data_IF_542172109250
#
_entry.id   IF_542172109250
#
_cell.length_a   1.000
_cell.length_b   1.000
_cell.length_c   1.000
_cell.angle_alpha   90.00
_cell.angle_beta   90.00
_cell.angle_gamma   90.00
#
_symmetry.space_group_name_H-M   'P 1'
#
loop_
_entity.id
_entity.type
_entity.pdbx_description
1 polymer ?
#
# COMPACT_ATOMS: atom_id res chain seq x y z
N UNK A 1 14.98 -30.28 -26.29
CA UNK A 1 13.85 -29.75 -26.11
C UNK A 1 13.95 -28.05 -25.55
N UNK A 2 13.76 -27.17 -26.53
CA UNK A 2 13.77 -25.73 -26.36
C UNK A 2 12.78 -24.84 -26.07
N UNK A 3 12.59 -24.40 -24.61
CA UNK A 3 11.08 -23.85 -23.87
C UNK A 3 11.28 -22.50 -24.85
N UNK A 4 10.30 -22.00 -25.49
CA UNK A 4 9.72 -20.14 -26.13
C UNK A 4 9.18 -19.18 -24.79
N UNK A 5 9.81 -18.77 -24.63
CA UNK A 5 8.98 -17.79 -23.77
C UNK A 5 7.29 -17.20 -24.06
N UNK A 6 6.49 -17.31 -23.76
CA UNK A 6 5.31 -16.83 -23.55
C UNK A 6 5.14 -15.83 -23.12
N UNK A 7 4.86 -14.64 -23.65
CA UNK A 7 4.47 -13.21 -23.08
C UNK A 7 3.53 -13.12 -22.33
N UNK A 8 3.13 -11.77 -21.95
CA UNK A 8 2.11 -11.39 -21.03
C UNK A 8 0.75 -11.88 -20.97
N UNK A 9 0.13 -12.94 -20.33
CA UNK A 9 -0.93 -13.02 -20.77
C UNK A 9 -2.01 -12.55 -20.00
N UNK A 10 -2.59 -12.13 -21.04
CA UNK A 10 -4.40 -11.11 -20.70
C UNK A 10 -4.86 -12.09 -20.08
N UNK A 11 -5.81 -12.07 -19.08
CA UNK A 11 -6.66 -13.10 -18.65
C UNK A 11 -8.14 -12.49 -18.94
N UNK A 12 -8.85 -13.01 -20.06
CA UNK A 12 -9.98 -12.71 -19.83
C UNK A 12 -11.13 -14.02 -19.06
N UNK A 13 -11.55 -13.15 -18.43
CA UNK A 13 -12.22 -14.25 -17.22
C UNK A 13 -13.47 -14.60 -18.15
N UNK A 14 -14.21 -15.75 -18.20
CA UNK A 14 -15.29 -16.38 -18.79
C UNK A 14 -15.91 -16.99 -17.68
N UNK A 15 -17.35 -16.65 -16.97
CA UNK A 15 -17.73 -17.34 -16.18
C UNK A 15 -18.10 -18.73 -16.51
N UNK A 16 -17.34 -19.49 -15.11
CA UNK A 16 -17.95 -21.37 -15.42
C UNK A 16 -18.31 -21.26 -13.86
N UNK A 17 -18.85 -22.71 -13.60
CA UNK A 17 -19.85 -22.33 -12.25
C UNK A 17 -19.01 -23.28 -11.29
N UNK A 18 -19.02 -23.25 -10.18
CA UNK A 18 -18.16 -23.67 -9.18
C UNK A 18 -18.20 -24.91 -8.69
N UNK A 19 -17.45 -25.39 -8.26
CA UNK A 19 -17.60 -27.59 -7.75
C UNK A 19 -16.97 -27.49 -6.18
N UNK A 20 -17.56 -28.21 -5.57
CA UNK A 20 -17.09 -28.28 -4.17
C UNK A 20 -16.55 -28.88 -3.50
N UNK A 21 -15.97 -28.48 -2.43
CA UNK A 21 -14.92 -29.19 -1.09
C UNK A 21 -15.34 -30.32 -0.82
N UNK A 22 -14.27 -31.53 -0.17
CA UNK A 22 -14.37 -32.79 0.69
C UNK A 22 -13.51 -32.13 1.83
N UNK A 23 -13.69 -32.20 3.21
CA UNK A 23 -13.16 -32.37 4.13
C UNK A 23 -12.53 -33.50 4.75
N UNK A 24 -11.50 -32.96 5.67
CA UNK A 24 -10.75 -34.33 6.43
C UNK A 24 -10.17 -33.23 7.82
N UNK A 25 -11.25 -34.11 8.67
CA UNK A 25 -10.81 -34.09 10.10
C UNK A 25 -9.52 -34.53 10.68
N UNK A 26 -9.47 -34.05 12.01
CA UNK A 26 -8.07 -34.27 12.80
C UNK A 26 -7.36 -33.55 13.90
N UNK A 27 -8.01 -33.66 14.77
CA UNK A 27 -7.38 -34.30 16.47
C UNK A 27 -6.77 -32.71 17.10
N UNK A 28 -7.10 -32.93 18.18
CA UNK A 28 -6.81 -31.97 19.56
C UNK A 28 -5.21 -32.97 20.06
N UNK A 29 -4.31 -31.97 20.51
CA UNK A 29 -3.46 -32.04 21.48
C UNK A 29 -2.71 -31.21 22.69
N UNK A 30 -3.43 -30.68 23.55
CA UNK A 30 -2.98 -30.46 25.12
C UNK A 30 -1.70 -30.42 25.26
N UNK A 31 -1.17 -29.38 25.31
CA UNK A 31 0.21 -29.91 26.55
C UNK A 31 -0.12 -28.52 27.09
N UNK A 32 -0.12 -28.60 28.50
CA UNK A 32 0.31 -27.24 29.20
C UNK A 32 1.65 -27.17 29.72
N UNK A 33 2.67 -25.98 29.99
CA UNK A 33 4.02 -25.78 30.18
C UNK A 33 3.82 -23.59 30.39
N UNK A 34 3.33 -23.79 31.37
CA UNK A 34 4.00 -22.38 32.05
C UNK A 34 4.89 -22.28 32.70
N UNK A 35 5.54 -21.17 31.89
CA UNK A 35 7.42 -21.22 32.61
C UNK A 35 7.58 -19.47 32.57
N UNK A 36 7.02 -18.67 33.60
CA UNK A 36 7.35 -17.11 33.14
C UNK A 36 8.81 -17.45 33.53
N UNK A 37 9.56 -16.34 32.35
CA UNK A 37 10.70 -15.72 32.60
C UNK A 37 11.26 -14.80 32.74
N UNK A 38 11.70 -13.93 33.23
CA UNK A 38 12.47 -12.51 34.17
C UNK A 38 12.88 -12.21 32.67
N UNK A 39 12.34 -10.87 31.77
CA UNK A 39 12.96 -10.80 30.96
C UNK A 39 14.08 -9.56 31.87
N UNK A 40 15.78 -9.93 31.95
CA UNK A 40 16.52 -9.50 32.30
C UNK A 40 16.93 -8.52 31.33
N UNK A 41 17.16 -7.53 31.49
CA UNK A 41 17.16 -6.09 31.14
C UNK A 41 19.04 -6.11 30.23
N UNK A 42 19.36 -7.27 29.52
CA UNK A 42 20.68 -6.85 29.05
C UNK A 42 21.10 -5.48 27.83
N UNK A 43 21.44 -4.50 27.91
CA UNK A 43 22.38 -3.76 27.05
C UNK A 43 22.75 -4.13 25.97
N UNK A 44 22.72 -3.31 24.78
CA UNK A 44 22.37 -3.55 23.40
C UNK A 44 24.11 -4.33 23.39
N UNK A 45 24.28 -5.44 22.95
CA UNK A 45 25.22 -6.25 22.50
C UNK A 45 26.00 -5.54 20.81
N UNK A 46 27.06 -5.44 21.29
CA UNK A 46 27.96 -4.80 20.14
C UNK A 46 28.05 -5.78 19.16
N UNK A 47 27.25 -6.11 18.30
CA UNK A 47 27.30 -7.17 17.02
C UNK A 47 28.39 -6.39 16.03
N UNK A 48 29.76 -6.81 16.06
CA UNK A 48 30.46 -6.91 15.09
C UNK A 48 30.05 -7.74 13.89
N UNK A 49 30.20 -7.67 12.65
CA UNK A 49 30.23 -8.64 11.37
C UNK A 49 31.40 -8.62 11.33
N UNK A 50 31.66 -10.37 11.08
CA UNK A 50 33.42 -11.04 10.66
C UNK A 50 34.72 -10.05 10.07
N UNK A 51 34.27 -9.17 9.38
CA UNK A 51 35.19 -7.83 8.72
C UNK A 51 35.03 -7.25 10.13
N UNK A 52 34.62 -7.26 11.24
CA UNK A 52 35.10 -6.34 12.01
C UNK A 52 34.32 -4.94 11.74
N UNK A 53 33.34 -4.98 10.90
CA UNK A 53 32.42 -3.31 10.37
C UNK A 53 31.20 -3.65 11.64
N UNK A 54 30.75 -2.59 11.98
CA UNK A 54 29.86 -2.13 13.02
C UNK A 54 28.22 -2.58 12.41
N UNK A 55 27.59 -3.24 12.79
CA UNK A 55 26.11 -3.61 12.02
C UNK A 55 25.64 -2.24 12.35
N UNK A 56 25.24 -1.94 11.63
CA UNK A 56 24.37 -0.54 11.98
C UNK A 56 22.70 -0.95 11.60
N UNK A 57 21.90 -0.89 12.87
CA UNK A 57 20.39 -1.48 13.10
C UNK A 57 19.38 -0.28 12.64
N UNK A 58 19.20 -0.06 11.35
CA UNK A 58 17.84 0.86 11.37
C UNK A 58 16.88 1.01 13.38
N UNK A 59 17.04 1.76 13.76
CA UNK A 59 16.01 1.40 14.86
C UNK A 59 14.53 2.14 14.65
N UNK A 60 13.76 1.28 14.65
CA UNK A 60 12.47 1.59 13.89
C UNK A 60 11.87 2.19 15.15
N UNK A 61 11.55 3.16 14.61
CA UNK A 61 10.66 4.64 16.19
C UNK A 61 9.71 3.68 17.19
N UNK A 62 9.29 4.07 18.03
CA UNK A 62 7.84 4.04 18.62
C UNK A 62 6.81 4.06 17.41
N UNK A 63 5.54 3.16 17.36
CA UNK A 63 4.57 3.84 17.01
C UNK A 63 4.13 4.96 17.30
N UNK A 64 3.97 6.12 15.66
CA UNK A 64 3.94 7.32 16.21
C UNK A 64 2.15 7.64 16.51
N UNK A 65 1.30 6.89 16.45
CA UNK A 65 -0.24 6.91 16.62
C UNK A 65 -0.27 5.42 16.76
N UNK A 66 -1.80 5.33 17.71
CA UNK A 66 -2.54 4.23 18.24
C UNK A 66 -3.78 4.79 17.89
N UNK A 67 -4.31 4.43 17.01
CA UNK A 67 -5.75 4.67 16.58
C UNK A 67 -6.38 3.75 17.32
N UNK A 68 -7.28 4.30 18.63
CA UNK A 68 -8.00 3.87 19.60
C UNK A 68 -9.78 4.02 18.64
N UNK A 69 -10.31 2.97 17.48
CA UNK A 69 -11.25 3.16 17.10
C UNK A 69 -12.13 2.20 18.33
N UNK A 70 -12.52 2.99 19.24
CA UNK A 70 -13.84 2.41 20.56
C UNK A 70 -15.14 1.29 19.27
N UNK A 71 -14.77 0.57 19.20
CA UNK A 71 -16.29 -0.19 18.64
C UNK A 71 -17.06 0.11 19.96
N UNK A 72 -17.97 1.14 19.32
CA UNK A 72 -19.72 0.92 19.90
C UNK A 72 -19.98 -0.19 20.38
N UNK A 73 -20.24 -0.68 21.68
CA UNK A 73 -21.06 -1.62 21.62
C UNK A 73 -21.85 -1.44 22.04
N UNK A 74 -23.08 -1.87 20.88
CA UNK A 74 -24.69 -1.87 20.95
C UNK A 74 -24.83 -3.08 22.15
N UNK A 75 -25.56 -2.43 23.18
CA UNK A 75 -26.15 -3.53 23.99
C UNK A 75 -27.18 -4.35 23.26
N UNK A 76 -26.89 -5.30 22.12
CA UNK A 76 -28.13 -6.25 22.05
C UNK A 76 -27.05 -7.71 22.23
N UNK A 77 -27.65 -8.53 22.89
CA UNK A 77 -27.83 -9.68 23.31
C UNK A 77 -27.69 -10.83 22.10
N UNK A 78 -27.16 -10.51 21.04
CA UNK A 78 -27.72 -11.81 20.47
C UNK A 78 -25.88 -12.01 19.64
N UNK A 79 -25.41 -13.35 20.05
CA UNK A 79 -24.07 -13.67 19.78
C UNK A 79 -24.36 -13.79 18.28
N UNK A 80 -23.99 -12.82 16.95
CA UNK A 80 -23.34 -12.99 15.85
C UNK A 80 -21.62 -13.23 16.21
N UNK A 81 -21.66 -14.60 15.55
CA UNK A 81 -20.08 -15.09 15.34
C UNK A 81 -19.60 -13.84 14.04
N UNK A 82 -19.12 -12.97 14.93
CA UNK A 82 -18.17 -12.13 14.19
C UNK A 82 -17.50 -12.74 13.36
N UNK A 83 -17.38 -12.98 12.16
CA UNK A 83 -16.52 -13.32 10.81
C UNK A 83 -15.15 -12.21 11.43
N UNK A 84 -14.14 -13.23 12.02
CA UNK A 84 -12.46 -12.63 11.92
C UNK A 84 -12.12 -12.16 10.99
N UNK A 85 -12.93 -11.91 10.10
CA UNK A 85 -12.26 -11.54 8.54
C UNK A 85 -12.32 -10.24 8.14
N UNK A 86 -12.69 -9.01 9.25
CA UNK A 86 -12.68 -8.09 8.89
C UNK A 86 -11.55 -7.25 9.58
N UNK A 87 -10.22 -7.88 8.14
CA UNK A 87 -8.77 -7.39 8.72
C UNK A 87 -9.02 -5.77 8.80
N UNK A 88 -8.24 -5.26 9.96
CA UNK A 88 -8.09 -4.09 10.28
C UNK A 88 -8.03 -3.39 9.16
N UNK A 89 -8.97 -2.37 9.47
CA UNK A 89 -9.41 -1.53 8.13
C UNK A 89 -8.68 0.20 8.85
N UNK A 90 -7.95 -0.19 9.65
CA UNK A 90 -7.59 1.29 10.34
C UNK A 90 -6.64 1.57 9.63
N UNK A 91 -5.07 0.77 9.45
CA UNK A 91 -3.86 1.02 8.83
C UNK A 91 -4.32 0.90 7.56
N UNK A 92 -5.26 1.06 6.84
CA UNK A 92 -5.12 1.15 5.58
C UNK A 92 -5.77 2.89 5.28
N UNK A 93 -6.29 2.89 6.48
CA UNK A 93 -7.51 4.13 6.64
C UNK A 93 -6.51 5.12 7.11
N UNK A 94 -5.17 4.97 7.46
CA UNK A 94 -3.80 5.65 7.95
C UNK A 94 -3.36 5.41 6.66
N UNK A 95 -2.92 4.98 6.69
CA UNK A 95 -2.00 5.04 5.00
C UNK A 95 -2.40 5.77 4.06
N UNK A 96 -3.35 5.59 3.79
CA UNK A 96 -4.63 6.68 2.77
C UNK A 96 -4.27 8.32 3.56
N UNK A 97 -5.04 8.17 4.55
CA UNK A 97 -4.73 9.77 5.16
C UNK A 97 -3.19 10.00 5.20
N UNK A 98 -2.25 9.47 5.41
CA UNK A 98 -0.85 9.81 5.31
C UNK A 98 -0.44 10.03 3.90
N UNK A 99 -1.00 9.50 2.88
CA UNK A 99 -0.32 9.49 1.36
C UNK A 99 -1.37 10.99 0.99
N UNK A 100 -2.49 10.97 1.17
CA UNK A 100 -3.47 12.44 1.03
C UNK A 100 -2.68 13.67 1.71
N UNK A 101 -1.90 13.75 2.85
CA UNK A 101 -1.38 14.67 3.62
C UNK A 101 -0.02 14.84 2.86
N UNK A 102 1.03 13.71 2.02
CA UNK A 102 1.97 13.92 1.70
C UNK A 102 2.05 13.38 0.29
N UNK A 103 1.55 13.87 -0.90
CA UNK A 103 1.03 14.02 -2.15
C UNK A 103 2.54 13.67 -2.96
N UNK A 104 3.79 14.66 -2.87
CA UNK A 104 4.79 14.31 -3.71
C UNK A 104 5.68 12.97 -3.21
N UNK A 105 4.89 12.13 -2.55
CA UNK A 105 5.69 10.75 -2.38
C UNK A 105 4.63 10.10 -3.36
N UNK A 106 3.94 9.91 -4.03
CA UNK A 106 2.99 9.21 -4.65
C UNK A 106 2.79 9.84 -6.23
N UNK A 107 4.24 9.07 -6.88
CA UNK A 107 4.29 9.62 -7.90
C UNK A 107 5.19 8.38 -8.80
N UNK A 108 5.47 8.11 -10.10
CA UNK A 108 5.75 7.07 -10.86
C UNK A 108 4.83 5.70 -10.55
N UNK A 109 5.50 4.26 -10.76
CA UNK A 109 4.77 2.70 -10.07
C UNK A 109 5.01 2.92 -9.09
N UNK A 110 3.77 2.47 -8.58
CA UNK A 110 3.37 2.74 -7.15
C UNK A 110 3.10 0.87 -6.99
N UNK A 111 3.10 0.31 -6.19
CA UNK A 111 2.84 -0.65 -5.71
C UNK A 111 2.46 -1.35 -4.67
N UNK A 112 1.00 -2.03 -3.95
CA UNK A 112 0.68 -2.27 -2.83
C UNK A 112 1.16 -3.56 -2.83
N UNK A 113 1.24 -4.29 -1.58
CA UNK A 113 1.51 -5.30 -0.91
C UNK A 113 0.54 -5.61 -0.18
N UNK A 114 -0.17 -6.87 -0.25
CA UNK A 114 -1.43 -7.16 1.13
C UNK A 114 -2.58 -5.71 0.68
N UNK A 115 -3.30 -5.76 -0.82
CA UNK A 115 -3.53 -4.74 -0.76
C UNK A 115 -4.74 -5.25 -0.12
N UNK A 116 -5.57 -6.47 0.16
CA UNK A 116 -6.91 -6.84 0.84
C UNK A 116 -7.78 -6.74 -0.38
N UNK A 117 -8.78 -5.41 0.26
CA UNK A 117 -9.70 -4.80 -0.43
C UNK A 117 -9.47 -3.29 -1.34
N UNK A 118 -8.05 -3.20 -1.49
CA UNK A 118 -7.39 -1.89 -2.56
C UNK A 118 -7.25 -0.84 -1.97
N UNK A 119 -8.19 -0.53 -0.23
CA UNK A 119 -8.38 0.88 0.05
C UNK A 119 -7.60 1.78 0.62
N UNK A 120 -6.58 1.40 0.82
CA UNK A 120 -5.46 2.14 1.27
C UNK A 120 -4.52 3.09 0.13
N UNK A 121 -3.99 1.47 -0.97
CA UNK A 121 -3.65 2.68 -1.56
C UNK A 121 -4.37 3.51 -3.33
N UNK A 122 -5.28 2.96 -3.23
CA UNK A 122 -6.80 3.36 -4.03
C UNK A 122 -7.22 5.04 -3.29
N UNK A 123 -7.69 4.78 -2.15
CA UNK A 123 -8.06 6.05 -1.10
C UNK A 123 -6.94 7.07 -1.16
N UNK A 124 -5.53 6.39 -0.56
CA UNK A 124 -4.40 7.21 -0.96
C UNK A 124 -4.04 7.16 -1.88
N UNK A 125 -4.23 7.05 -3.31
CA UNK A 125 -3.60 8.00 -4.40
C UNK A 125 -4.69 9.14 -4.53
N UNK A 126 -6.06 9.08 -4.75
CA UNK A 126 -7.11 9.85 -4.69
C UNK A 126 -6.97 10.78 -3.88
N UNK A 127 -6.93 10.90 -2.47
CA UNK A 127 -6.62 12.32 -1.63
C UNK A 127 -5.37 12.43 -2.29
N UNK A 128 -4.13 12.01 -2.53
CA UNK A 128 -2.73 12.62 -2.66
C UNK A 128 -3.28 13.46 -4.18
N UNK A 129 -4.13 13.05 -4.94
CA UNK A 129 -4.35 13.27 -5.89
C UNK A 129 -5.35 15.19 -5.70
N UNK A 130 -6.42 15.01 -4.67
CA UNK A 130 -6.81 16.20 -4.54
C UNK A 130 -5.69 17.28 -3.61
N UNK A 131 -4.82 16.68 -2.83
CA UNK A 131 -3.68 17.20 -1.84
C UNK A 131 -3.20 18.24 -3.74
N UNK A 132 -2.32 17.30 -4.19
CA UNK A 132 -1.43 17.90 -5.36
C UNK A 132 -2.14 18.94 -6.13
N UNK A 133 -3.96 19.33 -6.20
CA UNK A 133 -3.92 20.24 -6.82
C UNK A 133 -4.17 21.25 -5.86
N UNK A 134 -4.48 21.16 -4.51
CA UNK A 134 -4.06 22.32 -3.53
C UNK A 134 -3.13 22.98 -3.61
N UNK A 135 -2.01 22.20 -3.53
CA UNK A 135 -0.50 22.73 -3.80
C UNK A 135 -0.45 23.68 -4.92
N UNK A 136 -1.07 23.28 -5.88
CA UNK A 136 -0.98 24.13 -7.46
C UNK A 136 -1.82 25.36 -7.26
N UNK A 137 -3.19 24.95 -6.91
CA UNK A 137 -3.74 26.44 -6.37
C UNK A 137 -3.02 27.41 -5.70
N UNK A 138 -2.97 26.89 -4.22
CA UNK A 138 -2.13 27.46 -3.84
C UNK A 138 -1.07 28.67 -4.11
N UNK A 139 0.01 27.88 -4.81
CA UNK A 139 1.19 28.03 -5.57
C UNK A 139 0.41 29.57 -6.25
N UNK A 140 -0.31 28.85 -7.33
CA UNK A 140 -0.55 29.88 -8.13
C UNK A 140 -1.25 31.31 -7.73
N UNK A 141 -2.13 31.27 -6.58
CA UNK A 141 -2.64 31.90 -5.63
C UNK A 141 -1.77 32.85 -5.04
N UNK A 142 -0.30 32.53 -4.63
CA UNK A 142 0.43 32.85 -4.38
C UNK A 142 1.22 33.99 -5.47
N UNK A 143 1.74 33.79 -6.19
CA UNK A 143 1.74 34.46 -7.63
C UNK A 143 0.56 35.58 -8.54
N UNK A 144 -0.30 35.52 -8.42
CA UNK A 144 -1.33 36.24 -8.33
C UNK A 144 -1.77 37.11 -7.49
N UNK A 145 -1.21 37.41 -6.47
CA UNK A 145 -1.06 38.61 -5.35
C UNK A 145 0.40 39.62 -5.73
N UNK A 146 0.72 39.36 -6.79
CA UNK A 146 1.37 41.18 -7.21
C UNK A 146 0.75 41.72 -8.37
N UNK A 147 -0.85 40.99 -8.80
CA UNK A 147 -1.45 42.13 -9.85
C UNK A 147 -2.73 42.17 -9.59
N UNK A 148 -2.87 43.12 -8.94
CA UNK A 148 -4.59 43.65 -9.01
C UNK A 148 -5.39 43.48 -8.09
N UNK A 149 -5.98 44.03 -7.02
CA UNK A 149 -7.42 44.21 -6.43
C UNK A 149 -8.34 45.08 -7.25
N UNK A 150 -9.14 44.25 -7.63
CA UNK A 150 -10.39 44.38 -7.99
C UNK A 150 -11.57 43.74 -7.49
N UNK A 151 -12.44 43.89 -7.41
CA UNK A 151 -14.40 43.16 -6.94
C UNK A 151 -14.23 42.16 -7.67
N UNK A 152 -14.62 40.75 -7.42
CA UNK A 152 -15.61 40.46 -8.33
C UNK A 152 -16.21 39.21 -7.10
N UNK A 153 -17.32 39.21 -6.87
CA UNK A 153 -18.38 38.55 -5.51
C UNK A 153 -18.68 37.23 -6.18
N UNK A 154 -17.69 36.02 -6.13
CA UNK A 154 -18.46 34.72 -7.16
C UNK A 154 -18.42 33.66 -5.75
N UNK A 155 -18.71 33.20 -5.18
CA UNK A 155 -18.88 32.70 -3.74
C UNK A 155 -19.13 30.85 -4.27
N UNK A 156 -18.64 30.35 -5.34
CA UNK A 156 -17.91 29.11 -5.83
C UNK A 156 -16.60 28.45 -5.57
N UNK A 157 -16.79 28.35 -4.49
CA UNK A 157 -15.27 28.11 -3.74
C UNK A 157 -15.12 26.53 -4.24
N UNK A 158 -15.68 25.38 -5.09
CA UNK A 158 -15.65 24.21 -5.51
C UNK A 158 -15.31 24.06 -7.09
N UNK A 159 -14.19 24.02 -7.08
CA UNK A 159 -13.62 24.33 -8.75
C UNK A 159 -14.58 23.01 -9.19
N UNK A 160 -15.44 23.63 -10.19
CA UNK A 160 -16.52 22.65 -11.44
C UNK A 160 -15.87 22.03 -12.00
N UNK A 161 -15.25 20.92 -11.67
CA UNK A 161 -14.15 20.07 -12.99
C UNK A 161 -15.16 19.07 -13.28
N UNK A 162 -15.88 19.82 -14.30
CA UNK A 162 -16.96 18.93 -15.13
C UNK A 162 -16.41 18.15 -16.13
N UNK A 163 -14.96 18.14 -16.72
CA UNK A 163 -14.71 17.75 -18.22
C UNK A 163 -14.32 16.26 -18.28
N UNK A 164 -13.98 15.52 -16.43
CA UNK A 164 -13.95 13.99 -17.02
C UNK A 164 -14.23 14.22 -15.41
N UNK A 165 -15.18 12.83 -15.68
CA UNK A 165 -16.16 11.98 -14.25
C UNK A 165 -14.47 11.43 -13.47
N UNK A 166 -13.41 11.40 -14.02
CA UNK A 166 -12.35 10.52 -13.45
C UNK A 166 -12.22 11.14 -12.13
N UNK A 167 -11.70 10.26 -10.83
CA UNK A 167 -11.07 10.71 -9.81
C UNK A 167 -9.58 11.14 -10.04
N UNK A 168 -9.33 12.23 -9.05
CA UNK A 168 -8.68 13.01 -9.24
C UNK A 168 -7.06 12.05 -8.49
N UNK A 169 -5.85 12.60 -9.16
CA UNK A 169 -4.53 11.60 -9.15
C UNK A 169 -3.48 12.41 -9.23
N UNK A 170 -2.75 11.99 -8.60
CA UNK A 170 -1.18 12.75 -9.02
C UNK A 170 -0.93 12.52 -10.10
N UNK A 171 -0.10 13.97 -10.61
CA UNK A 171 -0.13 14.22 -12.16
C UNK A 171 1.17 12.78 -12.48
N UNK A 172 2.26 12.93 -11.68
CA UNK A 172 3.21 11.86 -11.89
C UNK A 172 3.03 10.54 -11.38
N UNK A 173 1.61 10.25 -11.20
CA UNK A 173 1.39 8.48 -10.53
C UNK A 173 1.22 7.91 -12.28
N UNK A 174 2.45 7.40 -12.98
CA UNK A 174 2.08 6.48 -13.67
C UNK A 174 0.77 5.04 -13.75
N UNK A 175 0.97 4.50 -12.31
CA UNK A 175 0.43 2.98 -12.30
C UNK A 175 0.20 3.21 -10.67
N UNK A 176 -1.05 2.65 -10.39
CA UNK A 176 -0.88 2.15 -9.20
C UNK A 176 -1.42 0.22 -9.44
N UNK A 177 -0.60 -0.57 -8.39
CA UNK A 177 -0.33 -2.40 -8.68
C UNK A 177 -1.18 -2.55 -7.62
N UNK A 178 -2.24 -3.03 -7.41
CA UNK A 178 -2.82 -3.70 -5.92
C UNK A 178 -2.60 -4.86 -5.95
N UNK A 179 -1.95 -5.66 -5.01
CA UNK A 179 -1.42 -7.06 -5.21
C UNK A 179 -1.85 -7.43 -3.97
N UNK A 180 -2.28 -8.92 -4.14
CA UNK A 180 -2.36 -9.86 -2.86
C UNK A 180 -2.21 -11.12 -2.96
N UNK A 181 -1.76 -12.13 -2.63
CA UNK A 181 -2.22 -13.16 -2.71
C UNK A 181 -3.06 -14.15 -3.43
N UNK A 182 -3.04 -15.22 -4.51
CA UNK A 182 -4.44 -15.76 -5.26
C UNK A 182 -5.50 -16.07 -5.15
N UNK A 183 -6.16 -15.29 -3.93
CA UNK A 183 -7.43 -15.09 -3.28
C UNK A 183 -8.34 -14.52 -3.94
N UNK A 184 -9.36 -15.38 -4.68
CA UNK A 184 -10.05 -14.46 -5.61
C UNK A 184 -10.57 -13.53 -4.87
N UNK A 185 -11.50 -13.95 -3.52
CA UNK A 185 -12.22 -13.50 -3.28
C UNK A 185 -11.89 -11.82 -2.80
N UNK A 186 -11.14 -11.73 -2.33
CA UNK A 186 -9.99 -10.42 -2.21
C UNK A 186 -9.57 -9.67 -3.09
N UNK A 187 -9.59 -10.36 -4.43
CA UNK A 187 -9.03 -9.89 -5.18
C UNK A 187 -10.30 -9.54 -6.05
N UNK A 188 -11.58 -9.63 -6.40
CA UNK A 188 -12.82 -9.58 -6.36
C UNK A 188 -12.90 -8.50 -5.91
N UNK A 189 -13.11 -8.26 -4.34
CA UNK A 189 -13.29 -6.94 -3.61
C UNK A 189 -12.44 -5.93 -4.39
N UNK A 190 -11.21 -5.56 -4.27
CA UNK A 190 -10.29 -5.33 -5.06
C UNK A 190 -10.85 -4.12 -6.37
N UNK A 191 -11.54 -5.58 -7.41
CA UNK A 191 -11.63 -5.20 -8.71
C UNK A 191 -12.57 -4.15 -8.54
N UNK A 192 -14.22 -5.10 -7.43
CA UNK A 192 -15.31 -3.86 -7.36
C UNK A 192 -14.82 -2.88 -6.92
N UNK A 193 -13.92 -2.10 -6.23
CA UNK A 193 -13.75 -1.15 -5.49
C UNK A 193 -12.87 -0.38 -6.61
N UNK A 194 -12.19 -0.83 -7.39
CA UNK A 194 -11.61 -0.63 -8.48
C UNK A 194 -12.62 0.24 -9.72
N UNK A 195 -13.30 -0.63 -10.08
CA UNK A 195 -14.58 -0.22 -11.07
C UNK A 195 -15.70 0.76 -10.12
N UNK A 196 -15.95 0.77 -9.21
CA UNK A 196 -16.71 2.09 -8.71
C UNK A 196 -15.89 3.21 -8.11
N UNK A 197 -14.76 3.14 -7.97
CA UNK A 197 -13.71 4.52 -7.54
C UNK A 197 -13.65 5.29 -8.83
N UNK A 198 -14.04 5.27 -10.02
CA UNK A 198 -14.09 6.39 -11.73
C UNK A 198 -12.13 6.39 -11.57
N UNK A 199 -11.31 5.48 -11.12
CA UNK A 199 -9.98 5.81 -11.49
C UNK A 199 -9.84 5.31 -12.65
N UNK A 200 -8.90 5.76 -13.67
CA UNK A 200 -8.55 5.58 -14.43
C UNK A 200 -8.32 3.79 -14.99
N UNK A 201 -8.59 3.16 -15.88
CA UNK A 201 -7.99 1.55 -15.77
C UNK A 201 -6.96 1.81 -16.80
N UNK A 202 -6.23 2.83 -17.25
CA UNK A 202 -5.08 2.66 -17.44
C UNK A 202 -3.77 2.79 -16.58
N UNK A 203 -4.42 3.62 -14.84
CA UNK A 203 -3.91 3.59 -13.90
C UNK A 203 -3.89 3.09 -12.65
N UNK A 204 -4.34 1.71 -13.26
CA UNK A 204 -5.02 0.93 -12.40
C UNK A 204 -4.17 -0.73 -13.00
N UNK A 205 -3.65 -1.57 -12.50
CA UNK A 205 -3.50 -2.79 -12.57
C UNK A 205 -3.56 -3.21 -11.03
N UNK A 206 -4.09 -4.91 -11.37
CA UNK A 206 -4.71 -5.94 -10.29
C UNK A 206 -3.58 -7.25 -10.30
N UNK A 207 -2.49 -7.40 -9.60
CA UNK A 207 -2.07 -8.63 -10.18
C UNK A 207 -1.50 -9.20 -8.78
N UNK A 208 -2.49 -11.05 -8.66
CA UNK A 208 -1.89 -11.59 -7.86
C UNK A 208 -0.80 -12.04 -7.87
N UNK A 209 0.18 -11.43 -6.87
CA UNK A 209 1.24 -12.21 -6.04
C UNK A 209 1.11 -12.07 -4.60
N UNK A 210 1.60 -13.45 -4.40
CA UNK A 210 1.99 -13.37 -2.65
C UNK A 210 3.63 -13.28 -2.29
N UNK A 211 4.30 -12.08 -1.80
CA UNK A 211 5.48 -11.68 -1.89
C UNK A 211 6.39 -12.61 -0.79
N UNK A 212 5.44 -13.52 -0.59
CA UNK A 212 6.07 -14.99 0.30
C UNK A 212 6.43 -16.08 -0.59
N UNK A 213 6.00 -15.95 -2.37
CA UNK A 213 6.91 -16.75 -2.86
C UNK A 213 7.91 -16.41 -3.79
N UNK A 214 8.24 -16.97 -5.22
CA UNK A 214 9.23 -16.76 -5.62
C UNK A 214 9.04 -15.41 -6.40
N UNK A 215 10.00 -14.13 -5.94
CA UNK A 215 10.10 -13.14 -6.90
C UNK A 215 10.16 -13.18 -8.45
N UNK A 216 9.14 -12.61 -9.11
CA UNK A 216 9.34 -12.35 -10.70
C UNK A 216 10.31 -11.74 -11.06
N UNK A 217 10.98 -12.02 -12.03
CA UNK A 217 12.11 -11.57 -13.02
C UNK A 217 11.67 -9.92 -13.55
N UNK A 218 10.43 -10.09 -14.09
CA UNK A 218 10.31 -8.50 -14.13
C UNK A 218 9.75 -7.48 -13.15
N UNK A 219 9.46 -7.55 -11.82
CA UNK A 219 9.40 -7.23 -10.64
C UNK A 219 10.83 -6.43 -9.88
N UNK A 220 11.80 -6.69 -10.81
CA UNK A 220 13.42 -6.17 -10.52
C UNK A 220 13.33 -4.57 -10.77
N UNK A 221 13.47 -3.69 -9.53
CA UNK A 221 13.67 -2.76 -10.20
C UNK A 221 12.40 -1.74 -10.80
N UNK A 222 11.67 -1.92 -10.52
CA UNK A 222 10.19 -1.86 -11.02
C UNK A 222 9.44 -0.87 -10.38
N UNK A 223 9.28 -0.24 -9.57
CA UNK A 223 8.62 0.45 -8.48
C UNK A 223 9.32 1.90 -7.82
N UNK A 224 8.43 2.51 -7.99
CA UNK A 224 9.08 3.85 -7.03
C UNK A 224 8.68 3.99 -5.78
N UNK A 225 7.39 3.28 -5.46
CA UNK A 225 7.14 3.45 -4.10
C UNK A 225 6.12 2.32 -3.92
N UNK A 226 6.64 1.66 -2.68
CA UNK A 226 6.08 0.75 -2.28
C UNK A 226 5.40 0.79 -0.86
N UNK A 227 3.79 -0.10 -1.18
CA UNK A 227 3.01 0.42 0.01
C UNK A 227 2.62 -0.40 0.76
N UNK A 228 2.25 -0.66 1.87
CA UNK A 228 1.78 -1.75 2.96
C UNK A 228 1.41 -1.36 4.00
N UNK A 229 0.34 -1.60 4.65
CA UNK A 229 -0.69 -1.46 5.28
C UNK A 229 -0.67 -2.76 6.40
N UNK A 230 -0.32 -2.85 8.07
CA UNK A 230 -0.67 -3.96 8.76
C UNK A 230 -0.29 -5.08 7.94
N UNK A 231 0.95 -5.37 7.40
CA UNK A 231 1.73 -6.74 6.94
C UNK A 231 2.87 -6.83 7.73
N UNK A 232 3.28 -8.38 7.67
CA UNK A 232 4.02 -9.34 8.34
C UNK A 232 4.69 -8.90 9.82
N UNK A 233 3.73 -9.24 10.55
CA UNK A 233 4.12 -8.87 12.12
C UNK A 233 5.05 -9.82 12.92
N UNK A 234 5.21 -11.33 11.78
CA UNK A 234 6.01 -12.65 12.63
C UNK A 234 6.95 -12.73 11.48
N UNK A 235 8.54 -13.77 11.70
CA UNK A 235 9.15 -14.07 11.41
C UNK A 235 8.24 -15.47 10.74
N UNK A 236 8.51 -15.72 9.05
CA UNK A 236 9.51 -15.69 8.49
C UNK A 236 8.87 -14.52 7.15
N UNK A 237 7.82 -14.10 7.41
CA UNK A 237 7.23 -12.96 6.76
C UNK A 237 7.90 -11.77 6.54
N UNK A 238 8.03 -11.12 8.12
CA UNK A 238 9.30 -10.33 7.89
C UNK A 238 10.42 -10.35 6.40
N UNK A 239 11.06 -11.65 6.79
CA UNK A 239 11.99 -11.35 5.20
C UNK A 239 11.50 -11.76 4.06
N UNK A 240 10.58 -12.26 3.77
CA UNK A 240 9.84 -12.36 2.80
C UNK A 240 9.64 -10.83 2.19
N UNK A 241 8.81 -9.81 2.96
CA UNK A 241 8.42 -8.90 3.21
C UNK A 241 10.17 -7.95 2.18
N UNK A 242 11.02 -8.17 3.31
CA UNK A 242 12.33 -7.17 3.19
C UNK A 242 12.70 -7.81 1.87
N UNK A 243 12.95 -8.58 1.37
CA UNK A 243 13.31 -9.36 0.21
C UNK A 243 12.92 -8.54 -0.96
N UNK A 244 11.41 -8.25 -0.83
CA UNK A 244 10.33 -8.22 -1.99
C UNK A 244 10.79 -6.78 -1.96
N UNK A 245 10.60 -6.21 -0.85
CA UNK A 245 11.27 -4.58 -1.09
C UNK A 245 12.62 -4.11 -1.77
N UNK A 246 13.59 -4.71 -1.39
CA UNK A 246 14.52 -4.75 -1.71
C UNK A 246 15.16 -5.28 -3.16
N UNK A 247 14.44 -6.30 -3.59
CA UNK A 247 14.61 -6.76 -4.90
C UNK A 247 13.29 -5.80 -6.07
N UNK A 248 12.53 -4.93 -5.32
CA UNK A 248 11.41 -4.12 -6.08
C UNK A 248 11.43 -2.70 -6.61
N UNK A 249 12.29 -2.71 -5.39
CA UNK A 249 12.28 -1.04 -5.53
C UNK A 249 13.23 -0.54 -6.59
N UNK A 250 12.66 0.42 -6.91
CA UNK A 250 14.39 1.30 -7.63
C UNK A 250 15.35 1.48 -6.70
N UNK A 251 16.49 1.95 -7.68
CA UNK A 251 17.24 2.25 -6.76
C UNK A 251 17.21 3.85 -7.10
N UNK A 252 16.81 4.64 -5.80
CA UNK A 252 16.97 5.76 -5.72
C UNK A 252 17.98 6.92 -6.41
N UNK A 253 17.50 7.18 -7.10
CA UNK A 253 18.66 8.62 -8.32
C UNK A 253 19.42 9.21 -7.57
N UNK A 254 18.48 9.57 -5.91
CA UNK A 254 19.48 10.77 -5.31
C UNK A 254 20.38 9.77 -4.65
N UNK A 255 20.42 8.53 -4.48
CA UNK A 255 21.84 7.84 -3.88
C UNK A 255 22.78 7.98 -4.65
N UNK A 256 22.94 7.92 -5.58
CA UNK A 256 23.86 7.31 -6.84
C UNK A 256 24.64 8.62 -7.30
N UNK A 257 24.61 9.89 -6.61
CA UNK A 257 25.66 11.00 -6.26
C UNK A 257 25.67 11.59 -7.97
N UNK A 258 24.99 11.61 -8.69
CA UNK A 258 24.30 12.39 -9.71
C UNK A 258 24.46 13.98 -9.21
N UNK A 259 25.36 14.82 -9.06
CA UNK A 259 25.23 15.72 -9.07
C UNK A 259 25.40 16.30 -10.39
N UNK A 260 24.20 16.14 -11.68
CA UNK A 260 23.75 16.96 -12.22
C UNK A 260 22.36 17.54 -11.96
N UNK A 261 23.22 18.55 -10.76
CA UNK A 261 22.09 20.19 -10.83
C UNK A 261 23.23 20.73 -12.24
N UNK A 262 22.60 20.72 -13.05
CA UNK A 262 22.59 21.06 -14.78
C UNK A 262 21.95 21.90 -14.94
N UNK A 263 21.23 23.25 -13.82
CA UNK A 263 20.72 24.37 -14.88
C UNK A 263 20.64 24.25 -16.17
N UNK A 264 19.96 24.46 -16.92
CA UNK A 264 19.93 24.39 -18.50
C UNK A 264 18.33 24.97 -19.24
#
# INVERSE_FOLDING_TARGET
RTLEPHGPTTYIFRDGPAAAAAAADGKEGDVDGEGERENSSAGPHDERRPDGSKRTYCRVGKSLYRLNVKKDKGEGDEYDEYDDEEASVDSSVALALYLAACPALVRGTVLQLGAGNGLGGLLGCVGAGIGSMSEAAAAAAAEEEEETAADDDDDDILPTHEKDNSAPLPPLLERLVLSDASDDDLMNRALRLCKSSRVSPSKLELAPFDFRSRLPSDMKNKYDLILGADMAYQFPDVKHLSRTVAYSLKPNRYAAGESDIGGG
#
